data_IF_426919085221
#
_entry.id   IF_426919085221
#
_cell.length_a   1.000
_cell.length_b   1.000
_cell.length_c   1.000
_cell.angle_alpha   90.00
_cell.angle_beta   90.00
_cell.angle_gamma   90.00
#
_symmetry.space_group_name_H-M   'P 1'
#
loop_
_entity.id
_entity.type
_entity.pdbx_description
1 polymer ?
#
# COMPACT_ATOMS: atom_id res chain seq x y z
N UNK A 1 -12.87 0.38 8.55
CA UNK A 1 -14.11 -0.27 8.44
C UNK A 1 -15.19 1.40 8.71
N UNK A 2 -15.00 1.70 6.98
CA UNK A 2 -15.92 2.48 6.79
C UNK A 2 -16.06 2.78 5.24
N UNK A 3 -16.61 1.80 4.41
CA UNK A 3 -16.59 1.85 3.16
C UNK A 3 -17.73 1.21 2.69
N UNK A 4 -18.98 0.84 3.46
CA UNK A 4 -20.10 -0.09 3.02
C UNK A 4 -21.39 0.58 2.85
N UNK A 5 -21.56 2.23 2.78
CA UNK A 5 -22.81 2.90 3.02
C UNK A 5 -22.88 3.97 2.01
N UNK A 6 -21.73 3.78 0.99
CA UNK A 6 -22.12 4.93 -0.26
C UNK A 6 -22.55 4.45 -1.40
N UNK A 7 -22.26 2.69 -1.29
CA UNK A 7 -22.73 2.44 -3.09
C UNK A 7 -23.84 1.90 -2.78
N UNK A 8 -24.69 1.98 -2.04
CA UNK A 8 -26.32 0.96 -1.41
C UNK A 8 -27.03 2.27 -1.67
N UNK A 9 -27.34 3.31 -2.08
CA UNK A 9 -27.43 5.01 -1.82
C UNK A 9 -28.03 4.84 -3.48
N UNK A 10 -26.79 4.72 -4.23
CA UNK A 10 -27.00 5.61 -5.66
C UNK A 10 -27.96 4.32 -6.58
N UNK A 11 -28.21 3.28 -5.83
CA UNK A 11 -29.28 1.98 -7.07
C UNK A 11 -30.74 2.67 -6.51
N UNK A 12 -31.02 2.67 -4.82
CA UNK A 12 -31.99 3.42 -4.87
C UNK A 12 -33.09 4.48 -5.25
N UNK A 13 -32.40 5.62 -5.95
CA UNK A 13 -32.20 6.70 -6.43
C UNK A 13 -32.60 6.57 -8.20
N UNK A 14 -32.46 5.32 -8.99
CA UNK A 14 -33.18 4.99 -10.15
C UNK A 14 -34.09 4.68 -10.20
N UNK A 15 -34.52 3.51 -9.44
CA UNK A 15 -35.71 2.56 -9.72
C UNK A 15 -37.49 3.70 -9.15
N UNK A 16 -37.08 4.57 -8.89
CA UNK A 16 -38.28 5.48 -8.39
C UNK A 16 -38.87 6.33 -9.98
N UNK A 17 -38.08 6.77 -10.79
CA UNK A 17 -38.41 7.37 -11.90
C UNK A 17 -38.74 6.66 -12.99
N UNK A 18 -38.94 5.21 -13.35
CA UNK A 18 -39.09 4.48 -13.92
C UNK A 18 -40.95 3.86 -13.81
N UNK A 19 -41.63 4.34 -12.76
CA UNK A 19 -42.95 3.53 -12.67
C UNK A 19 -43.90 4.48 -12.54
N UNK A 20 -43.48 5.65 -12.80
CA UNK A 20 -44.77 6.60 -13.13
C UNK A 20 -45.05 6.97 -14.71
N UNK A 21 -44.60 6.63 -15.42
CA UNK A 21 -45.32 6.78 -17.00
C UNK A 21 -45.83 5.70 -17.83
N UNK A 22 -46.56 5.11 -16.61
CA UNK A 22 -47.98 4.02 -16.78
C UNK A 22 -49.61 4.73 -16.23
N UNK A 23 -49.72 5.37 -16.73
CA UNK A 23 -51.41 5.98 -17.06
C UNK A 23 -51.85 6.84 -17.40
N UNK A 24 -53.04 5.93 -18.07
CA UNK A 24 -54.38 6.74 -19.13
C UNK A 24 -53.79 5.82 -21.05
N UNK A 25 -54.01 4.72 -20.80
CA UNK A 25 -54.61 4.43 -22.69
C UNK A 25 -56.41 5.20 -22.27
N UNK A 26 -56.52 6.28 -23.18
CA UNK A 26 -58.10 6.24 -22.97
C UNK A 26 -58.13 6.30 -24.95
N UNK A 27 -59.18 5.13 -24.99
CA UNK A 27 -59.60 5.32 -26.25
C UNK A 27 -60.32 6.27 -27.06
N UNK A 28 -59.09 7.25 -28.09
CA UNK A 28 -60.41 7.79 -29.19
C UNK A 28 -59.87 7.21 -30.83
N UNK A 29 -60.55 6.46 -31.16
CA UNK A 29 -60.75 6.24 -33.00
C UNK A 29 -60.00 7.68 -33.39
N UNK A 30 -59.32 7.48 -34.38
CA UNK A 30 -58.47 8.26 -35.59
C UNK A 30 -59.05 7.48 -36.54
N UNK A 31 -59.54 7.76 -37.38
CA UNK A 31 -59.45 6.96 -38.39
C UNK A 31 -58.59 6.47 -39.26
N UNK A 32 -58.88 5.30 -40.19
CA UNK A 32 -58.30 4.70 -41.05
C UNK A 32 -57.86 5.65 -42.30
N UNK A 33 -56.57 6.31 -42.06
CA UNK A 33 -56.03 7.02 -43.51
C UNK A 33 -54.96 6.33 -43.41
N UNK A 34 -55.25 4.79 -44.31
CA UNK A 34 -53.64 4.07 -44.91
C UNK A 34 -52.70 5.49 -45.81
N UNK A 35 -52.30 5.80 -45.41
CA UNK A 35 -50.99 6.12 -45.96
C UNK A 35 -49.89 5.52 -45.37
N UNK A 36 -49.55 4.45 -46.31
CA UNK A 36 -48.07 3.36 -46.24
C UNK A 36 -47.12 4.54 -45.97
N UNK A 37 -46.81 5.05 -44.59
CA UNK A 37 -45.26 5.43 -44.18
C UNK A 37 -44.42 4.30 -44.82
N UNK A 38 -43.80 4.22 -45.56
CA UNK A 38 -42.64 3.61 -46.42
C UNK A 38 -41.93 3.57 -45.57
N UNK A 39 -41.47 2.83 -44.31
CA UNK A 39 -40.96 2.17 -43.52
C UNK A 39 -39.28 2.66 -44.34
N UNK A 40 -38.74 4.01 -43.67
CA UNK A 40 -37.42 4.62 -44.47
C UNK A 40 -36.70 3.56 -44.02
N UNK A 41 -35.93 3.28 -44.80
CA UNK A 41 -34.93 1.84 -44.69
C UNK A 41 -33.47 3.01 -44.28
N UNK A 42 -32.68 2.50 -43.15
CA UNK A 42 -31.39 3.24 -43.29
C UNK A 42 -30.87 2.89 -44.67
N UNK A 43 -30.35 3.94 -44.77
CA UNK A 43 -29.29 4.31 -46.04
C UNK A 43 -28.02 3.27 -45.57
N UNK A 44 -27.05 2.74 -46.77
CA UNK A 44 -25.84 1.47 -46.24
C UNK A 44 -24.86 2.62 -45.91
N UNK A 45 -24.98 4.08 -46.72
CA UNK A 45 -24.04 4.89 -45.75
C UNK A 45 -24.11 5.26 -44.19
N UNK A 46 -25.37 5.49 -43.93
CA UNK A 46 -26.01 5.65 -42.71
C UNK A 46 -25.44 4.49 -41.50
N UNK A 47 -25.48 3.68 -42.09
CA UNK A 47 -25.22 2.31 -40.81
C UNK A 47 -23.35 2.22 -40.73
N UNK A 48 -22.79 2.80 -42.09
CA UNK A 48 -21.14 2.69 -42.38
C UNK A 48 -20.53 3.98 -40.87
N UNK A 49 -20.94 4.99 -41.33
CA UNK A 49 -20.68 6.26 -40.50
C UNK A 49 -21.44 6.18 -39.15
N UNK A 50 -22.31 5.45 -38.89
CA UNK A 50 -22.72 5.31 -37.48
C UNK A 50 -21.70 4.44 -36.89
N UNK A 51 -21.29 3.13 -37.48
CA UNK A 51 -20.70 1.43 -37.04
C UNK A 51 -18.81 2.65 -36.70
N UNK A 52 -19.07 3.48 -37.92
CA UNK A 52 -17.23 3.91 -37.61
C UNK A 52 -17.09 4.91 -36.36
N UNK A 53 -17.96 6.34 -36.12
CA UNK A 53 -18.38 6.72 -34.64
C UNK A 53 -18.32 6.00 -33.59
N UNK A 54 -19.15 4.81 -33.91
CA UNK A 54 -19.24 4.11 -32.57
C UNK A 54 -17.88 3.52 -32.11
N UNK A 55 -17.41 2.58 -33.05
CA UNK A 55 -15.92 1.97 -32.94
C UNK A 55 -14.95 3.09 -32.32
N UNK A 56 -14.72 4.22 -32.70
CA UNK A 56 -14.03 5.29 -32.38
C UNK A 56 -14.40 6.00 -30.34
N UNK A 57 -15.54 5.56 -30.05
CA UNK A 57 -15.83 5.84 -29.51
C UNK A 57 -15.65 5.06 -27.92
N UNK A 58 -16.01 3.91 -28.66
CA UNK A 58 -15.41 2.70 -27.83
C UNK A 58 -13.94 2.46 -27.78
N UNK A 59 -12.83 2.47 -28.29
CA UNK A 59 -11.97 2.59 -28.57
C UNK A 59 -11.16 3.68 -27.76
N UNK A 60 -11.91 4.92 -27.06
CA UNK A 60 -11.46 5.85 -26.73
C UNK A 60 -12.05 5.77 -25.32
N UNK A 61 -13.21 4.98 -24.87
CA UNK A 61 -13.97 4.55 -23.95
C UNK A 61 -12.98 3.29 -23.32
N UNK A 62 -11.99 2.72 -23.76
CA UNK A 62 -11.26 1.59 -23.22
C UNK A 62 -10.24 1.87 -23.17
N UNK A 63 -9.22 2.55 -23.92
CA UNK A 63 -8.00 3.87 -23.62
C UNK A 63 -8.25 3.89 -22.04
N UNK A 64 -9.42 5.09 -21.84
CA UNK A 64 -9.84 5.78 -20.40
C UNK A 64 -10.21 4.31 -19.20
N UNK A 65 -10.40 3.40 -19.52
CA UNK A 65 -10.53 2.42 -18.14
C UNK A 65 -9.39 1.90 -18.62
N UNK A 66 -8.09 1.49 -19.48
CA UNK A 66 -6.98 0.93 -19.11
C UNK A 66 -6.31 1.96 -18.09
N UNK A 67 -6.02 3.52 -18.40
CA UNK A 67 -5.58 3.87 -18.02
C UNK A 67 -6.10 4.09 -16.23
N UNK A 68 -7.31 4.24 -15.92
CA UNK A 68 -7.61 4.12 -14.53
C UNK A 68 -7.25 2.68 -14.00
N UNK A 69 -7.02 1.25 -14.56
CA UNK A 69 -6.76 0.17 -14.16
C UNK A 69 -5.25 0.72 -13.31
N UNK A 70 -4.29 0.97 -14.43
CA UNK A 70 -3.09 0.92 -14.43
C UNK A 70 -2.50 1.99 -12.85
N UNK A 71 -3.10 2.78 -13.13
CA UNK A 71 -3.94 3.55 -11.85
C UNK A 71 -3.63 3.24 -10.47
N UNK A 72 -4.61 2.39 -10.37
CA UNK A 72 -5.21 1.71 -9.46
C UNK A 72 -3.99 0.82 -8.89
N UNK A 73 -4.07 -0.05 -9.93
CA UNK A 73 -2.80 -1.45 -9.53
C UNK A 73 -1.88 -0.45 -8.85
N UNK A 74 -1.26 0.85 -9.59
CA UNK A 74 0.06 1.17 -8.86
C UNK A 74 -0.24 1.74 -7.60
N UNK A 75 -1.67 2.36 -7.43
CA UNK A 75 -1.97 3.26 -6.11
C UNK A 75 -1.65 1.84 -4.96
N UNK A 76 -2.40 0.31 -5.51
CA UNK A 76 -2.28 -0.46 -4.24
C UNK A 76 -0.85 -1.23 -3.75
N UNK A 77 0.20 -0.90 -5.07
CA UNK A 77 1.53 -1.01 -4.74
C UNK A 77 2.02 -0.83 -3.49
N UNK A 78 1.98 0.83 -3.99
CA UNK A 78 2.24 1.87 -3.09
C UNK A 78 2.12 1.67 -1.28
N UNK A 79 0.10 1.49 -1.75
CA UNK A 79 -0.04 1.57 -0.58
C UNK A 79 0.57 -0.09 0.35
N UNK A 80 0.64 -1.34 -0.36
CA UNK A 80 0.77 -2.56 0.40
C UNK A 80 2.44 -2.13 0.86
N UNK A 81 3.54 -1.39 -0.02
CA UNK A 81 4.67 -0.50 0.90
C UNK A 81 4.79 0.11 1.93
N UNK A 82 3.54 1.15 1.67
CA UNK A 82 3.53 2.07 3.14
C UNK A 82 2.89 1.22 4.16
N UNK A 83 2.04 0.23 4.32
CA UNK A 83 1.65 -0.28 5.08
C UNK A 83 2.59 -1.02 5.95
N UNK A 84 3.25 -2.04 5.19
CA UNK A 84 4.71 -3.20 6.02
C UNK A 84 5.41 -2.20 6.48
N UNK A 85 5.67 -0.72 5.50
CA UNK A 85 6.58 0.02 6.27
C UNK A 85 6.25 0.66 7.35
N UNK A 86 5.25 0.73 7.60
CA UNK A 86 4.68 1.32 8.53
C UNK A 86 4.67 0.40 9.99
N UNK A 87 4.16 -0.34 9.74
CA UNK A 87 4.50 -1.88 10.70
C UNK A 87 5.36 -2.09 11.33
N UNK A 88 6.11 -2.11 10.45
CA UNK A 88 7.59 -2.52 10.61
C UNK A 88 8.24 -1.24 11.58
N UNK A 89 8.07 -0.13 11.12
CA UNK A 89 8.63 0.65 12.06
C UNK A 89 7.67 0.87 13.19
N UNK A 90 7.11 0.76 13.69
CA UNK A 90 5.88 0.53 14.41
C UNK A 90 6.55 -0.44 15.81
N UNK A 91 6.78 -1.29 15.18
CA UNK A 91 7.19 -2.81 16.02
C UNK A 91 8.66 -2.11 16.46
N UNK A 92 9.52 -1.70 15.93
CA UNK A 92 10.96 -0.92 16.00
C UNK A 92 10.89 -0.09 17.08
N UNK A 93 9.94 0.96 16.79
CA UNK A 93 9.83 1.99 17.39
C UNK A 93 9.40 1.93 19.07
N UNK A 94 8.53 0.84 18.80
CA UNK A 94 8.00 0.55 20.12
C UNK A 94 9.00 -0.26 20.96
N UNK A 95 9.62 -1.58 20.20
CA UNK A 95 10.72 -2.40 21.01
C UNK A 95 11.89 -1.23 21.41
N UNK A 96 12.43 -0.39 20.48
CA UNK A 96 13.76 0.87 20.52
C UNK A 96 13.45 1.83 22.26
N UNK A 97 12.00 2.07 22.46
CA UNK A 97 11.59 3.09 22.83
C UNK A 97 11.43 2.52 24.54
N UNK A 98 11.95 1.32 24.89
CA UNK A 98 11.56 -0.13 25.94
C UNK A 98 13.07 -0.70 26.26
N UNK A 99 14.01 -0.31 25.27
CA UNK A 99 15.33 -0.28 25.25
C UNK A 99 16.15 -0.32 26.78
N UNK A 100 16.76 -1.46 27.08
CA UNK A 100 17.43 -1.14 28.65
C UNK A 100 18.94 -0.95 28.33
N UNK A 101 19.52 -0.66 29.43
CA UNK A 101 21.21 -0.94 29.21
C UNK A 101 21.24 -1.80 29.53
N UNK A 102 22.73 -2.21 28.51
CA UNK A 102 22.95 -3.92 29.01
C UNK A 102 23.98 -4.01 30.11
N UNK A 103 23.50 -5.28 30.54
CA UNK A 103 24.12 -5.48 32.16
C UNK A 103 24.87 -6.87 32.05
N UNK A 104 25.67 -6.92 31.29
CA UNK A 104 26.87 -8.17 30.07
C UNK A 104 25.40 -9.31 30.56
N UNK A 105 24.02 -8.78 29.92
CA UNK A 105 23.16 -10.37 29.58
C UNK A 105 22.95 -10.20 27.96
N UNK A 106 23.54 -8.96 27.01
CA UNK A 106 23.67 -9.69 25.50
C UNK A 106 25.11 -9.37 25.01
N UNK A 107 25.49 -10.68 24.67
CA UNK A 107 26.91 -10.40 23.78
C UNK A 107 26.94 -9.84 22.29
N UNK A 108 27.86 -8.85 22.89
CA UNK A 108 28.32 -8.00 21.73
C UNK A 108 27.49 -6.30 22.32
N UNK A 109 27.20 -6.90 22.96
CA UNK A 109 26.79 -4.86 23.52
C UNK A 109 27.57 -4.78 24.86
N UNK A 110 28.97 -3.42 24.90
CA UNK A 110 29.22 -3.27 26.14
C UNK A 110 28.59 -2.82 27.11
N UNK A 111 28.80 -2.88 28.09
CA UNK A 111 28.11 -2.48 29.86
C UNK A 111 27.70 -1.42 29.46
N UNK A 112 26.44 -0.97 30.32
CA UNK A 112 26.16 0.19 30.63
C UNK A 112 25.27 1.11 29.74
N UNK A 113 25.89 0.55 27.90
CA UNK A 113 25.24 0.89 26.92
C UNK A 113 24.17 0.41 26.08
N UNK A 114 22.90 1.33 26.10
CA UNK A 114 21.55 0.88 25.46
C UNK A 114 21.74 0.15 24.46
N UNK A 115 22.33 0.92 22.75
CA UNK A 115 21.88 0.44 21.66
C UNK A 115 23.83 0.23 20.84
N UNK A 116 23.87 -1.10 20.54
CA UNK A 116 25.00 -1.25 19.30
C UNK A 116 24.59 -1.28 17.62
N UNK A 117 25.56 -0.36 17.53
CA UNK A 117 25.07 -0.14 15.30
C UNK A 117 26.59 -0.82 14.93
N UNK A 118 26.60 -1.73 14.78
CA UNK A 118 27.35 -2.74 13.61
C UNK A 118 26.90 -2.67 12.24
N UNK A 119 28.26 -1.50 11.54
CA UNK A 119 28.35 -1.69 10.29
C UNK A 119 28.76 -3.00 9.37
N UNK A 120 27.87 -3.55 9.00
CA UNK A 120 28.63 -4.73 8.11
C UNK A 120 28.62 -4.74 6.52
N UNK A 121 28.99 -4.01 5.78
CA UNK A 121 29.41 -3.53 4.58
C UNK A 121 27.90 -2.78 4.33
N UNK A 122 26.74 -3.55 3.25
CA UNK A 122 25.82 -2.73 2.82
C UNK A 122 24.19 -2.72 3.76
N UNK A 123 24.67 -3.06 4.82
CA UNK A 123 23.65 -2.97 5.93
C UNK A 123 23.93 -2.89 6.92
N UNK A 124 23.41 -1.93 7.87
CA UNK A 124 23.66 -2.13 9.47
C UNK A 124 22.95 -3.03 10.03
N UNK A 125 23.08 -3.37 11.18
CA UNK A 125 22.86 -4.29 12.19
C UNK A 125 22.86 -3.62 13.33
N UNK A 126 21.41 -3.44 14.11
CA UNK A 126 21.19 -2.99 15.33
C UNK A 126 20.91 -4.36 16.49
N UNK A 127 21.88 -3.76 17.43
CA UNK A 127 21.74 -5.08 18.80
C UNK A 127 21.20 -4.30 20.02
N UNK A 128 20.30 -4.68 20.83
CA UNK A 128 19.83 -4.37 22.30
C UNK A 128 19.38 -5.00 22.80
N UNK A 129 19.27 -4.50 24.57
CA UNK A 129 18.30 -5.33 25.01
C UNK A 129 16.95 -4.65 24.93
N UNK A 130 15.68 -5.42 25.09
CA UNK A 130 14.51 -5.21 25.17
C UNK A 130 13.82 -5.06 26.81
N UNK A 131 13.06 -4.56 27.17
CA UNK A 131 12.38 -4.52 27.96
C UNK A 131 12.24 -6.31 28.73
N UNK A 132 11.95 -6.95 28.07
CA UNK A 132 11.76 -8.89 28.50
C UNK A 132 13.05 -9.24 28.71
N UNK A 133 13.94 -8.55 28.61
CA UNK A 133 15.53 -9.13 28.94
C UNK A 133 15.91 -9.77 27.68
N UNK A 134 15.74 -10.03 26.87
CA UNK A 134 16.02 -10.58 25.21
C UNK A 134 16.69 -9.39 24.86
N UNK A 135 17.63 -10.34 23.53
CA UNK A 135 18.57 -9.82 23.10
C UNK A 135 18.05 -9.30 21.70
N UNK A 136 17.71 -8.61 21.27
CA UNK A 136 17.12 -8.32 19.65
C UNK A 136 17.77 -7.86 18.56
N UNK A 137 18.21 -8.38 17.55
CA UNK A 137 19.02 -8.30 16.48
C UNK A 137 18.43 -7.51 15.12
N UNK A 138 18.58 -6.85 14.73
CA UNK A 138 17.52 -6.44 13.87
C UNK A 138 18.49 -6.23 12.66
N UNK A 139 18.55 -6.80 11.41
CA UNK A 139 19.18 -6.50 10.34
C UNK A 139 18.60 -7.30 8.75
N UNK A 140 19.50 -7.04 7.62
CA UNK A 140 18.69 -6.96 6.10
C UNK A 140 19.12 -8.45 5.67
N UNK A 141 18.56 -9.47 5.67
CA UNK A 141 18.95 -11.31 4.92
C UNK A 141 18.25 -11.07 3.78
N UNK A 142 19.27 -11.75 2.99
CA UNK A 142 18.41 -12.22 1.46
C UNK A 142 17.48 -13.25 1.46
N UNK A 143 16.54 -13.46 1.56
CA UNK A 143 15.38 -14.54 1.30
C UNK A 143 14.93 -14.80 -0.25
N UNK A 144 15.84 -15.56 -1.13
CA UNK A 144 15.23 -16.23 -2.74
C UNK A 144 15.63 -14.91 -3.36
N UNK A 145 14.50 -14.55 -3.88
CA UNK A 145 14.90 -12.97 -4.67
C UNK A 145 14.23 -11.88 -3.99
N UNK A 146 14.41 -12.05 -2.62
CA UNK A 146 13.53 -11.01 -1.65
C UNK A 146 14.65 -10.32 -0.81
N UNK A 147 15.22 -9.28 -0.61
CA UNK A 147 15.99 -8.44 0.50
C UNK A 147 15.16 -7.97 1.72
N UNK A 148 15.27 -8.61 2.71
CA UNK A 148 13.77 -9.00 3.99
C UNK A 148 14.54 -8.32 4.75
N UNK A 149 13.50 -7.39 5.68
CA UNK A 149 13.88 -7.39 7.37
C UNK A 149 13.81 -8.00 8.18
N UNK A 150 14.93 -8.60 8.77
CA UNK A 150 14.72 -10.03 10.17
C UNK A 150 14.67 -9.11 11.00
N UNK A 151 13.87 -10.26 12.64
CA UNK A 151 14.17 -9.95 13.79
C UNK A 151 14.89 -10.98 14.42
N UNK A 152 15.64 -11.03 14.80
CA UNK A 152 16.27 -12.06 15.92
C UNK A 152 15.88 -11.53 17.13
N UNK A 153 15.52 -12.44 18.15
CA UNK A 153 15.13 -12.82 19.42
C UNK A 153 16.04 -13.87 20.07
N UNK A 154 17.13 -13.49 20.81
CA UNK A 154 17.95 -14.59 21.24
C UNK A 154 18.69 -15.16 20.65
N UNK A 155 18.11 -16.30 19.56
CA UNK A 155 17.52 -17.08 18.87
C UNK A 155 16.85 -18.14 18.01
N UNK A 156 15.79 -17.15 17.94
CA UNK A 156 14.88 -17.40 17.41
C UNK A 156 14.52 -16.11 16.33
N UNK A 157 14.32 -16.35 15.03
CA UNK A 157 14.63 -15.64 13.82
C UNK A 157 13.17 -15.61 13.28
N UNK A 158 12.74 -14.39 12.39
CA UNK A 158 11.66 -14.36 12.01
C UNK A 158 11.57 -13.24 11.05
N UNK A 159 10.97 -12.92 10.10
CA UNK A 159 11.06 -12.23 9.08
C UNK A 159 9.67 -11.05 9.92
N UNK A 160 10.02 -9.55 9.57
CA UNK A 160 9.22 -8.48 9.45
C UNK A 160 8.29 -8.22 8.44
N UNK A 161 8.86 -8.29 7.17
CA UNK A 161 8.62 -7.18 6.12
C UNK A 161 7.69 -8.74 5.07
N UNK A 162 6.99 -8.43 4.72
CA UNK A 162 6.52 -9.42 3.54
C UNK A 162 7.71 -9.91 2.27
N UNK A 163 7.53 -11.07 1.76
CA UNK A 163 8.76 -11.41 0.10
C UNK A 163 7.87 -10.57 -0.55
N UNK A 164 6.85 -9.58 -0.40
CA UNK A 164 6.72 -8.83 -1.69
C UNK A 164 7.28 -7.35 -2.06
N UNK A 165 8.20 -6.84 -0.87
CA UNK A 165 8.91 -6.01 -1.01
C UNK A 165 10.54 -6.04 -0.67
N UNK A 166 11.17 -5.40 -1.57
CA UNK A 166 12.38 -5.63 -1.57
C UNK A 166 12.66 -4.39 -0.53
N UNK A 167 14.03 -4.69 0.37
CA UNK A 167 14.37 -3.57 1.04
C UNK A 167 15.89 -3.25 0.55
N UNK A 168 15.99 -1.94 -0.23
CA UNK A 168 17.28 -1.30 -0.55
C UNK A 168 18.11 -1.23 0.48
N UNK A 169 18.35 -0.38 1.34
CA UNK A 169 18.55 0.47 2.11
C UNK A 169 18.37 0.39 3.53
N UNK A 170 19.19 0.19 4.76
CA UNK A 170 18.68 0.31 5.76
C UNK A 170 19.93 0.64 6.38
N UNK A 171 19.96 2.25 7.59
CA UNK A 171 20.67 3.00 8.11
C UNK A 171 20.39 3.00 9.04
N UNK A 172 21.43 3.07 10.60
CA UNK A 172 21.22 3.05 11.89
C UNK A 172 22.17 3.95 12.42
N UNK A 173 21.14 5.21 12.39
CA UNK A 173 22.54 6.93 13.09
C UNK A 173 22.43 6.52 14.49
N UNK A 174 23.19 6.48 15.47
CA UNK A 174 23.11 6.61 16.98
C UNK A 174 23.91 7.92 17.14
N UNK A 175 23.29 8.40 17.79
CA UNK A 175 23.38 9.82 18.55
C UNK A 175 23.18 9.55 19.87
N UNK A 176 24.26 9.26 20.36
CA UNK A 176 24.35 9.06 21.98
C UNK A 176 25.02 10.42 22.35
N UNK A 177 24.61 11.11 23.37
CA UNK A 177 25.61 12.12 23.55
C UNK A 177 25.87 11.95 25.02
N UNK A 178 24.98 11.05 25.71
CA UNK A 178 25.42 10.68 27.34
C UNK A 178 24.20 9.27 27.33
N UNK A 179 24.37 7.95 28.43
CA UNK A 179 24.20 7.03 28.28
C UNK A 179 22.47 6.94 28.94
N UNK A 180 22.07 8.11 29.33
CA UNK A 180 20.34 8.17 29.56
C UNK A 180 19.45 8.37 28.50
N UNK A 181 19.94 9.26 27.64
CA UNK A 181 19.14 9.34 26.46
C UNK A 181 19.72 9.53 25.23
N UNK A 182 19.70 7.95 24.57
CA UNK A 182 20.49 7.71 23.32
C UNK A 182 19.13 8.03 22.16
N UNK A 183 19.36 8.23 21.60
CA UNK A 183 18.72 9.16 20.27
C UNK A 183 19.07 8.09 18.88
N UNK A 184 18.32 7.50 18.68
CA UNK A 184 18.76 6.38 17.17
C UNK A 184 17.93 6.30 15.95
N UNK A 185 18.16 6.95 15.40
CA UNK A 185 17.29 7.39 13.70
C UNK A 185 17.58 6.07 12.69
N UNK A 186 16.72 5.66 12.25
CA UNK A 186 16.42 4.50 11.22
C UNK A 186 15.91 5.27 10.14
N UNK A 187 17.11 5.43 9.01
CA UNK A 187 17.20 5.35 7.74
C UNK A 187 16.38 4.22 6.77
N UNK A 188 15.41 4.11 6.13
CA UNK A 188 14.76 3.02 5.01
C UNK A 188 14.27 3.00 4.02
N UNK A 189 15.00 2.55 3.08
CA UNK A 189 14.55 2.60 1.64
C UNK A 189 14.29 1.22 1.07
N UNK A 190 12.73 1.21 0.28
CA UNK A 190 12.36 -0.04 -0.15
C UNK A 190 11.37 0.26 -1.15
N UNK A 191 11.07 -0.62 -1.98
CA UNK A 191 10.34 -1.01 -3.11
C UNK A 191 9.47 -2.25 -3.44
N UNK A 192 8.17 -1.96 -4.39
CA UNK A 192 7.46 -3.01 -4.54
C UNK A 192 7.94 -3.90 -5.83
N UNK A 193 8.60 -5.18 -4.98
CA UNK A 193 8.36 -6.41 -6.20
C UNK A 193 7.52 -6.88 -7.08
N UNK A 194 7.16 -5.29 -8.30
CA UNK A 194 6.26 -5.54 -8.55
C UNK A 194 6.35 -5.53 -10.59
N UNK A 195 6.01 -5.53 -11.62
CA UNK A 195 6.65 -5.30 -12.93
C UNK A 195 6.95 -4.11 -12.99
N UNK A 196 8.17 -3.87 -13.53
CA UNK A 196 9.31 -2.63 -13.55
C UNK A 196 8.26 -1.21 -14.13
N UNK A 197 7.30 -1.18 -14.29
CA UNK A 197 6.36 -0.60 -15.13
C UNK A 197 5.77 0.23 -12.98
N UNK A 198 5.57 -0.28 -12.77
CA UNK A 198 4.72 -0.35 -11.10
C UNK A 198 5.92 -0.40 -10.16
N UNK A 199 6.71 0.40 -10.16
CA UNK A 199 7.81 -0.04 -8.81
C UNK A 199 7.65 1.44 -7.98
N UNK A 200 7.35 1.38 -6.86
CA UNK A 200 7.10 1.65 -6.37
C UNK A 200 8.38 2.16 -5.09
N UNK A 201 9.03 2.87 -5.45
CA UNK A 201 10.08 3.37 -4.09
C UNK A 201 9.68 4.22 -2.75
N UNK A 202 10.03 3.97 -2.25
CA UNK A 202 9.38 5.43 -0.65
C UNK A 202 10.86 4.76 0.63
N UNK A 203 11.49 5.90 0.72
CA UNK A 203 12.10 6.42 1.47
C UNK A 203 11.53 6.83 2.76
N UNK A 204 11.72 6.10 4.09
CA UNK A 204 11.06 6.62 5.13
C UNK A 204 12.16 6.85 6.17
N UNK A 205 12.31 7.86 7.20
CA UNK A 205 13.03 8.61 8.07
C UNK A 205 12.61 8.42 9.75
N UNK A 206 12.81 7.74 10.65
CA UNK A 206 12.15 7.87 12.39
C UNK A 206 13.28 8.01 12.71
N UNK A 207 13.11 8.81 14.34
CA UNK A 207 14.02 9.16 15.24
C UNK A 207 13.31 8.86 16.23
N UNK A 208 14.11 7.91 17.47
CA UNK A 208 13.56 7.52 18.44
C UNK A 208 14.50 7.39 19.51
N UNK A 209 13.90 8.08 21.00
CA UNK A 209 14.95 8.39 21.80
C UNK A 209 14.56 7.18 23.08
N UNK A 210 15.42 6.35 23.64
CA UNK A 210 15.45 5.46 25.07
C UNK A 210 14.93 5.75 25.68
N UNK A 211 13.25 5.43 26.63
CA UNK A 211 12.74 6.11 27.63
C UNK A 211 13.36 5.48 29.24
N UNK A 212 14.41 5.19 28.93
CA UNK A 212 14.66 4.10 30.18
C UNK A 212 15.24 5.14 31.16
N UNK A 213 13.98 5.07 32.46
CA UNK A 213 14.45 5.56 33.97
C UNK A 213 14.83 4.61 34.97
N UNK A 214 15.74 4.67 35.27
CA UNK A 214 16.23 3.88 36.71
C UNK A 214 15.24 4.16 37.79
#
# INVERSE_FOLDING_TARGET
MCLGTAVTMIILMSWKLFYMIGARKNLQKIDRSASSQMAAGFSLMEVIISVALFSVIILSATGIFKLVIDGQRSAIATQNVQESLKYFLEVINKEMRMAQKNEAVCPGIPDDEIFIVSETGSSDTLIFKNYYNQCVTYSLVSDGDSQRFQVSRNSETGFISPAKIWIDDLDFVLNASTSTQALLTVNLRAHALNERQFQSEMTLQTSVASRYYK
#
